data_IF_502244498416
#
_entry.id   IF_502244498416
#
_cell.length_a   1.000
_cell.length_b   1.000
_cell.length_c   1.000
_cell.angle_alpha   90.00
_cell.angle_beta   90.00
_cell.angle_gamma   90.00
#
_symmetry.space_group_name_H-M   'P 1'
#
loop_
_entity.id
_entity.type
_entity.pdbx_description
1 polymer ?
#
# COMPACT_ATOMS: atom_id res chain seq x y z
N UNK A 1 -9.80 -33.83 5.09
CA UNK A 1 -8.80 -32.93 6.27
C UNK A 1 -8.32 -31.54 4.69
N UNK A 2 -8.75 -30.14 5.88
CA UNK A 2 -8.07 -29.18 4.99
C UNK A 2 -8.16 -28.00 6.38
N UNK A 3 -7.61 -28.10 7.45
CA UNK A 3 -7.36 -26.88 8.07
C UNK A 3 -7.00 -26.19 7.57
N UNK A 4 -7.80 -24.68 7.26
CA UNK A 4 -7.52 -23.55 7.96
C UNK A 4 -5.96 -22.94 7.60
N UNK A 5 -5.26 -21.94 6.86
CA UNK A 5 -4.88 -21.16 7.28
C UNK A 5 -2.98 -21.14 6.89
N UNK A 6 -2.85 -20.25 6.65
CA UNK A 6 -0.97 -19.27 6.63
C UNK A 6 0.04 -19.81 5.26
N UNK A 7 0.13 -18.01 5.03
CA UNK A 7 1.96 -17.90 5.20
C UNK A 7 2.52 -18.40 3.50
N UNK A 8 1.57 -17.93 2.25
CA UNK A 8 2.54 -17.51 1.29
C UNK A 8 3.36 -16.27 1.34
N UNK A 9 4.55 -16.03 1.58
CA UNK A 9 5.22 -14.79 1.61
C UNK A 9 5.64 -14.59 -0.02
N UNK A 10 4.65 -14.58 -0.97
CA UNK A 10 4.85 -13.97 -1.76
C UNK A 10 4.77 -12.82 -2.13
N UNK A 11 6.24 -12.11 -2.32
CA UNK A 11 6.81 -10.71 -2.67
C UNK A 11 5.49 -10.00 -3.33
N UNK A 12 4.52 -8.85 -2.75
CA UNK A 12 3.65 -8.00 -3.78
C UNK A 12 4.05 -6.78 -4.19
N UNK A 13 4.14 -6.56 -5.34
CA UNK A 13 4.67 -5.23 -5.78
C UNK A 13 3.63 -3.96 -5.25
N UNK A 14 4.61 -3.31 -4.79
CA UNK A 14 4.09 -2.04 -4.39
C UNK A 14 3.72 -1.19 -5.42
N UNK A 15 2.72 -0.46 -4.90
CA UNK A 15 1.97 -0.17 -5.91
C UNK A 15 2.56 2.01 -5.94
N UNK A 16 3.16 2.12 -4.92
CA UNK A 16 3.68 3.29 -4.98
C UNK A 16 5.26 3.12 -5.02
N UNK A 17 6.18 2.40 -4.74
CA UNK A 17 7.37 2.07 -5.54
C UNK A 17 7.53 1.14 -6.73
N UNK A 18 6.48 0.41 -7.16
CA UNK A 18 6.40 -0.10 -8.06
C UNK A 18 7.38 -1.89 -8.34
N UNK A 19 7.97 -1.93 -6.38
CA UNK A 19 9.10 -2.69 -6.48
C UNK A 19 7.90 -4.07 -5.77
N UNK A 20 8.64 -5.51 -6.19
CA UNK A 20 8.30 -6.50 -5.06
C UNK A 20 8.93 -6.74 -3.90
N UNK A 21 8.03 -6.92 -3.17
CA UNK A 21 8.39 -6.37 -2.03
C UNK A 21 8.17 -7.76 -1.05
N UNK A 22 8.50 -8.50 0.00
CA UNK A 22 7.75 -9.70 0.84
C UNK A 22 7.64 -9.17 2.28
N UNK A 23 7.30 -7.45 2.51
CA UNK A 23 7.10 -6.89 3.89
C UNK A 23 6.41 -5.92 3.46
N UNK A 24 5.23 -5.46 4.08
CA UNK A 24 4.58 -4.55 3.94
C UNK A 24 2.81 -4.54 4.22
N UNK A 25 1.89 -3.99 4.08
CA UNK A 25 0.76 -4.06 4.60
C UNK A 25 -0.36 -3.93 3.34
N UNK A 26 -1.29 -4.90 2.36
CA UNK A 26 -2.15 -5.00 1.97
C UNK A 26 -3.41 -4.63 2.33
N UNK A 27 -3.70 -3.24 0.98
CA UNK A 27 -5.09 -2.24 1.40
C UNK A 27 -5.86 -2.73 0.10
N UNK A 28 -6.81 -3.69 0.63
CA UNK A 28 -7.83 -3.95 -0.36
C UNK A 28 -7.10 -5.14 -1.47
N UNK A 29 -7.34 -4.82 -2.29
CA UNK A 29 -6.13 -5.58 -3.50
C UNK A 29 -4.95 -5.31 -4.22
N UNK A 30 -4.18 -3.74 -2.99
CA UNK A 30 -2.95 -3.45 -3.59
C UNK A 30 -2.45 -3.66 -2.25
N UNK A 31 -1.19 -3.75 -2.67
CA UNK A 31 0.01 -3.93 -1.80
C UNK A 31 0.98 -2.75 -1.72
N UNK A 32 1.10 -2.26 -0.20
CA UNK A 32 2.10 -1.31 0.35
C UNK A 32 3.22 -1.65 0.98
N UNK A 33 4.52 -1.40 0.60
CA UNK A 33 5.60 -2.17 0.93
C UNK A 33 6.02 -1.17 2.00
N UNK A 34 6.99 -1.71 3.30
CA UNK A 34 6.79 -0.83 4.57
C UNK A 34 7.92 0.01 4.07
N UNK A 35 8.36 0.43 3.58
CA UNK A 35 9.17 1.81 3.19
C UNK A 35 8.42 3.00 3.09
N UNK A 36 7.23 2.10 1.42
CA UNK A 36 6.56 3.54 1.41
C UNK A 36 5.71 3.41 2.66
N UNK A 37 5.34 2.62 3.61
CA UNK A 37 4.26 3.11 4.61
C UNK A 37 4.92 4.24 5.59
N UNK A 38 6.24 3.79 5.91
CA UNK A 38 7.01 4.79 6.90
C UNK A 38 7.51 6.16 5.75
N UNK A 39 7.79 6.09 4.53
CA UNK A 39 7.73 7.12 4.02
C UNK A 39 6.38 7.92 4.05
N UNK A 40 5.43 7.49 3.99
CA UNK A 40 3.88 8.49 4.10
C UNK A 40 4.09 8.70 5.76
N UNK A 41 4.08 7.96 6.66
CA UNK A 41 4.04 8.25 8.03
C UNK A 41 5.27 9.17 8.37
N UNK A 42 5.92 9.07 8.00
CA UNK A 42 7.06 10.09 8.07
C UNK A 42 7.25 11.52 7.40
N UNK A 43 6.39 11.34 6.12
CA UNK A 43 6.66 12.51 5.61
C UNK A 43 5.25 13.97 6.14
N UNK A 44 6.10 15.00 6.57
CA UNK A 44 5.69 15.82 7.13
C UNK A 44 4.11 16.56 6.46
N UNK A 45 3.17 17.04 7.11
CA UNK A 45 2.24 17.81 6.43
C UNK A 45 2.27 19.05 4.76
N UNK A 46 3.84 19.36 4.92
CA UNK A 46 4.42 20.90 4.73
C UNK A 46 5.21 20.14 3.65
N UNK A 47 5.64 18.69 3.25
CA UNK A 47 6.14 18.58 2.41
C UNK A 47 5.39 18.03 0.92
N UNK A 48 5.62 18.16 -0.02
CA UNK A 48 5.18 18.32 -1.42
C UNK A 48 5.06 16.95 -2.07
N UNK A 49 5.81 16.03 -1.17
CA UNK A 49 5.48 14.47 -1.48
C UNK A 49 4.35 13.92 -0.71
N UNK A 50 4.09 14.38 0.03
CA UNK A 50 2.86 14.31 1.18
C UNK A 50 1.33 14.17 0.11
N UNK A 51 1.74 15.41 -1.04
CA UNK A 51 0.01 15.25 -1.68
C UNK A 51 0.10 14.49 -2.79
N UNK A 52 1.45 13.90 -3.11
CA UNK A 52 1.80 12.64 -3.78
C UNK A 52 1.09 11.12 -3.51
N UNK A 53 1.85 11.16 -2.18
CA UNK A 53 1.55 9.65 -1.43
C UNK A 53 -0.47 9.94 -1.28
N UNK A 54 -0.30 10.45 -1.06
CA UNK A 54 -2.19 10.96 -0.71
C UNK A 54 -3.07 10.73 -2.34
N UNK A 55 -2.42 11.44 -3.26
CA UNK A 55 -3.13 10.76 -4.32
C UNK A 55 -3.01 9.21 -4.65
N UNK A 56 -1.97 8.61 -4.50
CA UNK A 56 -1.70 7.46 -4.47
C UNK A 56 -2.40 6.81 -3.58
N UNK A 57 -2.68 7.07 -2.23
CA UNK A 57 -3.47 6.33 -1.51
C UNK A 57 -5.16 6.52 -2.27
N UNK A 58 -5.38 7.77 -2.47
CA UNK A 58 -6.83 8.25 -3.11
C UNK A 58 -7.22 6.74 -3.99
N UNK A 59 -6.31 6.72 -5.59
CA UNK A 59 -6.56 6.19 -6.09
C UNK A 59 -6.80 4.26 -5.70
N UNK A 60 -6.60 4.33 -4.79
CA UNK A 60 -6.42 2.46 -3.97
C UNK A 60 -8.14 2.18 -3.34
N UNK A 61 -8.76 3.73 -2.11
CA UNK A 61 -9.71 3.98 -1.55
C UNK A 61 -10.78 4.63 -2.36
N UNK A 62 -10.87 5.38 -3.79
CA UNK A 62 -11.48 5.52 -4.43
C UNK A 62 -11.46 4.49 -5.43
N UNK A 63 -12.40 3.31 -5.15
CA UNK A 63 -13.80 2.71 -5.70
C UNK A 63 -14.38 3.67 -6.10
N UNK A 64 -15.37 4.14 -6.85
CA UNK A 64 -16.54 5.01 -7.25
C UNK A 64 -17.38 4.29 -6.18
N UNK A 65 -17.45 5.42 -4.97
CA UNK A 65 -18.76 5.54 -3.90
C UNK A 65 -19.52 6.76 -4.24
N UNK A 66 -19.93 6.98 -5.40
CA UNK A 66 -20.04 8.09 -5.86
C UNK A 66 -21.36 7.46 -7.41
N UNK A 67 -22.03 6.83 -7.27
CA UNK A 67 -23.47 6.78 -7.53
C UNK A 67 -24.19 5.70 -7.53
#
# INVERSE_FOLDING_TARGET
MNQSTTNHTVGDTCIVCEQLKHQGIRIYTKFLCIDCEQEIVHTEIDDPKYQFYLQQLKKIINREIYS
#
